data_IF_079783328294
#
_entry.id   IF_079783328294
#
_cell.length_a   1.000
_cell.length_b   1.000
_cell.length_c   1.000
_cell.angle_alpha   90.00
_cell.angle_beta   90.00
_cell.angle_gamma   90.00
#
_symmetry.space_group_name_H-M   'P 1'
#
loop_
_entity.id
_entity.type
_entity.pdbx_description
1 polymer ?
#
# COMPACT_ATOMS: atom_id res chain seq x y z
N UNK A 1 -11.92 19.12 -1.42
CA UNK A 1 -12.02 18.76 -0.12
C UNK A 1 -11.32 18.49 0.60
N UNK A 2 -11.05 18.96 1.85
CA UNK A 2 -9.99 18.09 2.87
C UNK A 2 -9.82 17.02 2.81
N UNK A 3 -9.27 16.28 3.01
CA UNK A 3 -8.74 14.98 3.88
C UNK A 3 -9.86 14.50 4.46
N UNK A 4 -9.78 15.24 6.01
CA UNK A 4 -10.41 15.21 7.24
C UNK A 4 -12.14 15.12 6.98
N UNK A 5 -12.90 15.97 6.44
CA UNK A 5 -13.85 16.44 6.04
C UNK A 5 -14.19 15.29 5.15
N UNK A 6 -13.84 14.85 4.48
CA UNK A 6 -14.05 13.57 3.78
C UNK A 6 -14.47 12.11 4.83
N UNK A 7 -13.38 12.14 5.59
CA UNK A 7 -13.07 11.40 6.76
C UNK A 7 -14.59 11.21 7.70
N UNK A 8 -14.65 12.65 8.42
CA UNK A 8 -15.79 13.31 9.27
C UNK A 8 -17.41 12.83 8.30
N UNK A 9 -17.53 13.20 6.96
CA UNK A 9 -18.61 12.69 6.51
C UNK A 9 -19.12 11.40 6.08
N UNK A 10 -17.58 10.35 5.69
CA UNK A 10 -17.83 9.02 5.64
C UNK A 10 -18.36 8.61 6.67
N UNK A 11 -17.73 8.88 8.08
CA UNK A 11 -18.10 8.59 9.37
C UNK A 11 -19.28 8.67 9.83
N UNK A 12 -19.71 9.89 9.80
CA UNK A 12 -21.00 10.51 10.23
C UNK A 12 -21.94 9.65 9.33
N UNK A 13 -22.15 9.08 8.53
CA UNK A 13 -22.97 8.43 7.38
C UNK A 13 -23.00 6.96 7.85
N UNK A 14 -22.08 6.35 8.91
CA UNK A 14 -21.68 4.84 9.23
C UNK A 14 -20.77 4.41 7.93
N UNK A 15 -20.29 4.82 7.45
CA UNK A 15 -19.24 4.49 6.76
C UNK A 15 -17.61 4.26 7.42
N UNK A 16 -16.80 3.65 6.85
CA UNK A 16 -15.40 3.60 7.12
C UNK A 16 -14.68 4.21 6.39
N UNK A 17 -13.19 4.35 6.95
CA UNK A 17 -12.30 5.08 6.13
C UNK A 17 -10.81 3.94 5.79
N UNK A 18 -10.52 3.57 4.51
CA UNK A 18 -9.38 2.98 4.07
C UNK A 18 -8.63 4.09 3.49
N UNK A 19 -7.33 4.28 3.60
CA UNK A 19 -6.48 5.06 2.51
C UNK A 19 -5.96 4.15 1.76
N UNK A 20 -6.30 4.44 0.59
CA UNK A 20 -5.91 3.47 -0.56
C UNK A 20 -4.43 3.83 -0.93
N UNK A 21 -3.92 3.06 -1.03
CA UNK A 21 -2.31 2.26 -1.93
C UNK A 21 -1.36 3.42 -0.60
N UNK A 22 -1.43 3.49 0.18
CA UNK A 22 -0.82 4.18 0.93
C UNK A 22 0.97 5.06 0.51
N UNK A 23 1.30 3.88 -0.40
CA UNK A 23 3.11 4.34 -0.74
C UNK A 23 3.34 4.91 -2.17
N UNK A 24 2.03 4.44 -2.77
CA UNK A 24 2.02 4.82 -4.43
C UNK A 24 2.31 5.89 -4.28
N UNK A 25 3.31 6.31 -5.17
CA UNK A 25 3.51 7.52 -5.66
C UNK A 25 2.96 8.77 -6.56
N UNK A 26 2.93 9.47 -5.96
CA UNK A 26 2.03 11.04 -6.25
C UNK A 26 0.74 10.49 -5.81
N UNK A 27 -0.06 9.48 -5.45
CA UNK A 27 -1.39 8.93 -5.22
C UNK A 27 -1.32 8.50 -3.61
N UNK A 28 -0.83 7.66 -2.65
CA UNK A 28 -0.73 7.55 -1.53
C UNK A 28 -0.28 8.82 -0.71
N UNK A 29 -1.10 8.77 0.35
CA UNK A 29 -0.14 9.25 1.96
C UNK A 29 0.89 9.82 1.82
N UNK A 30 2.14 9.07 1.83
CA UNK A 30 3.14 8.81 1.79
C UNK A 30 3.87 9.00 0.81
N UNK A 31 3.28 8.36 -0.23
CA UNK A 31 3.92 8.57 -1.97
C UNK A 31 3.70 10.43 -2.39
N UNK A 32 2.62 10.83 -1.82
CA UNK A 32 2.10 12.43 -1.99
C UNK A 32 2.90 13.50 -1.09
N UNK A 33 3.91 13.06 -0.46
CA UNK A 33 5.00 13.78 0.77
C UNK A 33 4.10 13.66 2.24
N UNK A 34 3.30 13.59 2.62
CA UNK A 34 3.07 12.93 3.92
C UNK A 34 4.27 12.47 5.05
N UNK A 35 4.76 12.87 5.86
CA UNK A 35 5.77 12.41 6.65
C UNK A 35 5.05 11.02 7.68
N UNK A 36 3.76 11.75 7.94
CA UNK A 36 3.41 10.91 8.75
C UNK A 36 1.77 11.11 8.48
N UNK A 37 0.26 10.05 8.76
CA UNK A 37 -0.60 9.98 8.67
C UNK A 37 -1.53 10.82 9.25
N UNK A 38 -1.18 11.64 10.00
CA UNK A 38 -1.86 12.25 11.08
C UNK A 38 -1.47 13.66 10.18
N UNK A 39 -0.76 13.96 9.50
CA UNK A 39 -0.35 15.16 8.35
C UNK A 39 -1.51 15.55 7.76
N UNK A 40 -2.23 14.39 7.00
CA UNK A 40 -3.34 14.74 6.44
C UNK A 40 -5.09 14.43 6.63
N UNK A 41 -4.85 13.82 7.66
CA UNK A 41 -5.96 12.34 8.15
C UNK A 41 -5.99 12.67 9.77
N UNK A 42 -7.40 11.97 10.38
CA UNK A 42 -6.91 11.92 11.70
C UNK A 42 -7.00 10.07 11.87
N UNK A 43 -5.94 10.14 12.79
CA UNK A 43 -5.63 8.69 12.92
C UNK A 43 -6.63 7.84 13.19
N UNK A 44 -7.42 8.06 14.20
CA UNK A 44 -8.38 7.42 15.11
C UNK A 44 -9.95 7.41 14.31
N UNK A 45 -10.08 7.91 13.06
CA UNK A 45 -11.08 7.16 12.03
C UNK A 45 -10.61 6.67 11.07
N UNK A 46 -9.40 6.03 10.67
CA UNK A 46 -8.67 4.88 10.55
C UNK A 46 -8.97 3.14 10.49
N UNK A 47 -10.25 2.94 9.83
CA UNK A 47 -10.24 1.52 10.40
C UNK A 47 -9.63 0.26 9.53
N UNK A 48 -8.68 0.68 8.58
CA UNK A 48 -7.35 -0.38 7.95
C UNK A 48 -6.85 0.79 6.98
N UNK A 49 -5.57 0.36 6.74
CA UNK A 49 -4.87 0.87 5.51
C UNK A 49 -4.49 0.17 4.55
N UNK A 50 -4.69 0.17 3.40
CA UNK A 50 -4.44 -0.30 2.34
C UNK A 50 -2.74 -0.38 1.48
N UNK A 51 -1.81 -1.62 1.64
CA UNK A 51 -0.90 -1.06 0.74
C UNK A 51 -0.40 -1.21 -0.51
N UNK A 52 -1.85 -1.88 -1.73
CA UNK A 52 -1.52 -1.64 -2.94
C UNK A 52 -0.55 -2.41 -3.37
N UNK A 53 -0.63 -2.31 -4.26
CA UNK A 53 0.39 -3.22 -5.84
C UNK A 53 1.47 -2.43 -5.50
N UNK A 54 1.95 -1.80 -4.59
CA UNK A 54 3.53 -0.78 -4.64
C UNK A 54 4.01 -1.52 -3.46
N UNK A 55 3.79 -2.10 -1.95
CA UNK A 55 3.98 -2.08 -0.92
C UNK A 55 3.68 -3.90 -0.11
N UNK A 56 4.48 -3.98 0.39
CA UNK A 56 3.76 -5.53 1.43
C UNK A 56 4.16 -5.03 2.86
N UNK A 57 3.59 -6.00 3.68
CA UNK A 57 3.83 -6.23 4.71
C UNK A 57 4.77 -5.87 6.21
N UNK A 58 6.12 -6.58 5.20
CA UNK A 58 7.42 -6.12 5.77
C UNK A 58 7.97 -4.77 5.41
N UNK A 59 7.49 -4.00 4.17
CA UNK A 59 7.66 -2.44 3.70
C UNK A 59 7.14 -1.64 4.51
N UNK A 60 5.98 -2.03 4.54
CA UNK A 60 5.41 -1.23 5.87
C UNK A 60 5.83 -1.40 7.69
N UNK A 61 6.20 -2.07 7.63
CA UNK A 61 6.53 -2.83 9.16
C UNK A 61 8.03 -1.64 9.44
N UNK A 62 8.19 -0.67 8.64
CA UNK A 62 9.65 0.09 9.41
C UNK A 62 8.39 1.95 9.48
N UNK A 63 7.33 1.89 9.27
CA UNK A 63 6.62 2.67 10.03
C UNK A 63 5.95 2.61 11.51
N UNK A 64 6.14 2.95 12.59
CA UNK A 64 5.98 2.53 14.02
C UNK A 64 4.06 2.84 13.87
N UNK A 65 3.81 4.24 13.71
CA UNK A 65 2.54 4.99 13.45
C UNK A 65 1.33 3.68 12.70
N UNK A 66 1.93 2.78 12.04
CA UNK A 66 1.29 1.61 10.95
C UNK A 66 0.99 0.34 11.92
N UNK A 67 1.68 0.18 12.93
CA UNK A 67 1.11 -0.55 13.95
C UNK A 67 -0.18 -0.70 14.29
N UNK A 68 -0.95 -0.09 14.79
CA UNK A 68 -2.26 0.55 14.89
C UNK A 68 -3.14 0.04 14.09
N UNK A 69 -3.13 -0.62 12.61
CA UNK A 69 -3.83 -0.53 11.90
C UNK A 69 -4.07 -1.62 11.54
N UNK A 70 -4.92 -2.53 10.73
CA UNK A 70 -4.95 -4.25 9.85
C UNK A 70 -4.09 -3.63 8.72
N UNK A 71 -3.66 -4.84 7.38
CA UNK A 71 -3.55 -4.82 6.48
C UNK A 71 -4.37 -4.91 5.80
N UNK A 72 -4.63 -4.18 4.67
CA UNK A 72 -5.26 -5.04 3.60
C UNK A 72 -4.42 -4.81 2.20
N UNK A 73 -4.61 -5.46 1.44
CA UNK A 73 -4.17 -5.37 -0.57
C UNK A 73 -5.88 -5.38 -1.31
N UNK A 74 -5.43 -4.34 -2.08
CA UNK A 74 -6.96 -4.54 -2.40
C UNK A 74 -6.58 -5.04 -4.84
N UNK A 75 -7.00 -5.15 -5.19
CA UNK A 75 -6.77 -5.06 -6.68
C UNK A 75 -6.58 -3.79 -7.37
N UNK A 76 -7.07 -2.67 -7.20
CA UNK A 76 -7.27 -1.29 -7.69
C UNK A 76 -7.64 -1.62 -9.42
N UNK A 77 -9.08 -2.01 -9.75
CA UNK A 77 -8.96 -2.37 -11.02
C UNK A 77 -9.53 -1.59 -11.54
N UNK A 78 -9.30 -1.18 -12.86
CA UNK A 78 -9.45 -0.21 -13.76
C UNK A 78 -9.87 -0.91 -15.26
N UNK A 79 -9.98 -2.75 -15.04
CA UNK A 79 -10.53 -3.39 -15.77
C UNK A 79 -10.76 -5.15 -15.68
N UNK A 80 -11.58 -5.09 -16.19
CA UNK A 80 -11.85 -6.75 -15.99
C UNK A 80 -10.73 -7.94 -15.09
N UNK A 81 -9.90 -7.83 -16.50
CA UNK A 81 -8.74 -8.47 -16.05
C UNK A 81 -7.66 -8.17 -14.73
N UNK A 82 -8.14 -7.13 -14.30
CA UNK A 82 -7.76 -6.43 -13.04
C UNK A 82 -8.13 -6.94 -11.67
N UNK A 83 -9.50 -7.63 -11.98
CA UNK A 83 -10.17 -7.69 -10.80
C UNK A 83 -9.44 -9.41 -10.29
N UNK A 84 -9.20 -8.86 -9.14
CA UNK A 84 -8.48 -10.46 -8.01
C UNK A 84 -7.14 -10.36 -7.98
N UNK A 85 -6.54 -9.67 -9.14
CA UNK A 85 -5.03 -10.00 -8.80
C UNK A 85 -4.22 -9.27 -7.46
N UNK A 86 -5.20 -8.95 -6.93
CA UNK A 86 -5.10 -8.63 -5.00
C UNK A 86 -6.13 -8.75 -4.27
N UNK A 87 -6.03 -9.59 -3.22
CA UNK A 87 -6.85 -9.34 -2.18
C UNK A 87 -6.86 -10.07 -0.56
N UNK A 88 -7.96 -9.87 -0.18
CA UNK A 88 -7.82 -10.76 1.39
C UNK A 88 -8.21 -11.59 1.85
N UNK A 89 -8.23 -12.77 2.51
CA UNK A 89 -8.63 -13.48 3.39
C UNK A 89 -8.91 -13.13 4.23
N UNK A 90 -10.36 -13.41 4.93
CA UNK A 90 -10.72 -12.86 6.14
C UNK A 90 -11.89 -13.59 6.85
N UNK A 91 -11.59 -13.95 8.07
CA UNK A 91 -12.88 -14.78 8.89
C UNK A 91 -13.65 -13.64 9.00
N UNK A 92 -14.63 -14.12 8.79
CA UNK A 92 -16.24 -13.26 8.92
C UNK A 92 -17.36 -14.33 9.26
N UNK A 93 -18.28 -13.91 9.56
CA UNK A 93 -19.70 -15.06 10.02
C UNK A 93 -20.37 -15.29 8.57
N UNK A 94 -20.75 -13.97 8.04
CA UNK A 94 -21.30 -13.43 6.84
C UNK A 94 -20.87 -12.65 5.92
N UNK A 95 -20.76 -12.24 4.59
CA UNK A 95 -20.40 -11.61 3.83
C UNK A 95 -21.51 -10.33 4.18
N UNK A 96 -21.12 -9.78 4.94
CA UNK A 96 -21.90 -8.01 5.67
C UNK A 96 -20.86 -6.73 5.74
N UNK A 97 -21.41 -5.83 5.10
CA UNK A 97 -20.64 -4.71 5.94
C UNK A 97 -20.34 -4.79 7.71
N UNK A 98 -21.33 -5.00 8.22
CA UNK A 98 -20.98 -5.31 9.57
C UNK A 98 -19.83 -6.21 10.04
N UNK A 99 -19.68 -7.51 9.50
CA UNK A 99 -18.92 -8.11 9.83
C UNK A 99 -17.36 -7.84 9.23
N UNK A 100 -17.40 -6.88 7.80
CA UNK A 100 -15.53 -6.46 7.40
C UNK A 100 -15.71 -5.68 8.36
N UNK A 101 -16.32 -4.45 8.85
CA UNK A 101 -15.71 -3.69 10.15
C UNK A 101 -15.71 -4.13 11.29
N UNK A 102 -15.96 -5.66 11.48
CA UNK A 102 -15.69 -6.29 12.52
C UNK A 102 -14.54 -7.14 12.45
N UNK A 103 -13.78 -7.69 11.32
CA UNK A 103 -12.71 -8.18 11.18
C UNK A 103 -11.50 -7.47 10.87
N UNK A 104 -12.11 -6.30 10.40
CA UNK A 104 -10.67 -5.52 10.36
C UNK A 104 -10.22 -4.77 11.66
N UNK A 105 -11.43 -4.62 12.79
CA UNK A 105 -11.64 -4.38 14.01
C UNK A 105 -10.19 -5.53 15.02
N UNK A 106 -10.74 -6.62 14.36
CA UNK A 106 -10.03 -7.44 14.49
C UNK A 106 -10.85 -8.60 16.56
N UNK A 107 -12.48 -8.18 16.38
CA UNK A 107 -12.72 -8.75 17.37
C UNK A 107 -13.76 -10.21 17.39
N UNK A 108 -14.04 -10.93 18.43
CA UNK A 108 -15.04 -11.39 18.05
C UNK A 108 -14.30 -12.99 17.22
N UNK A 109 -13.40 -13.12 17.31
CA UNK A 109 -12.54 -14.46 15.87
C UNK A 109 -12.66 -13.68 14.86
N UNK A 110 -13.37 -12.33 14.47
CA UNK A 110 -12.93 -11.75 13.12
C UNK A 110 -11.96 -11.38 12.56
N UNK A 111 -11.42 -11.30 11.83
CA UNK A 111 -9.95 -10.47 11.10
C UNK A 111 -9.41 -11.00 10.03
N UNK A 112 -8.46 -9.99 9.67
CA UNK A 112 -7.85 -10.55 8.54
C UNK A 112 -7.11 -11.70 8.77
N UNK A 113 -6.91 -12.64 7.84
CA UNK A 113 -6.34 -13.86 7.64
C UNK A 113 -4.56 -13.77 6.91
N UNK A 114 -4.70 -13.40 5.89
CA UNK A 114 -4.22 -13.44 5.07
C UNK A 114 -4.37 -12.04 4.18
N UNK A 115 -3.10 -11.61 3.83
CA UNK A 115 -3.31 -10.96 2.08
C UNK A 115 -2.36 -12.04 1.44
N UNK A 116 -2.97 -11.45 0.02
CA UNK A 116 -2.68 -11.92 -1.38
C UNK A 116 -2.14 -11.08 -2.48
N UNK A 117 -1.28 -10.82 -2.83
CA UNK A 117 -1.14 -9.10 -4.35
C UNK A 117 0.53 -9.94 -4.77
N UNK A 118 0.63 -9.11 -5.12
CA UNK A 118 1.92 -9.11 -6.34
C UNK A 118 2.93 -8.99 -5.33
N UNK A 119 4.30 -9.19 -5.56
CA UNK A 119 5.43 -9.03 -5.34
C UNK A 119 5.95 -7.86 -5.63
N UNK A 120 6.06 -6.67 -4.68
CA UNK A 120 6.29 -4.98 -4.75
C UNK A 120 7.65 -4.75 -4.93
N UNK A 121 8.69 -6.00 -5.23
CA UNK A 121 10.01 -5.77 -5.38
C UNK A 121 10.51 -5.85 -6.98
N UNK A 122 9.19 -6.78 -7.70
CA UNK A 122 9.07 -6.77 -9.16
C UNK A 122 8.59 -5.31 -10.00
N UNK A 123 7.76 -4.52 -9.13
CA UNK A 123 7.02 -3.19 -9.77
C UNK A 123 8.60 -2.20 -10.25
N UNK A 124 7.89 -1.44 -11.31
CA UNK A 124 9.05 -0.42 -11.85
C UNK A 124 9.15 0.63 -10.63
N UNK A 125 8.48 0.69 -9.92
CA UNK A 125 9.10 2.31 -9.08
C UNK A 125 8.85 1.47 -7.59
N UNK A 126 9.37 0.31 -7.44
CA UNK A 126 9.97 -0.02 -6.01
C UNK A 126 11.41 0.85 -5.99
N UNK A 127 12.13 0.87 -6.72
CA UNK A 127 13.39 2.00 -5.97
C UNK A 127 13.16 2.88 -7.31
N UNK A 128 13.94 4.03 -6.51
CA UNK A 128 14.26 5.65 -6.97
C UNK A 128 14.59 5.13 -8.84
N UNK A 129 13.29 5.85 -9.57
CA UNK A 129 13.90 5.77 -10.76
C UNK A 129 13.62 7.14 -12.00
N UNK A 130 14.63 6.42 -13.17
CA UNK A 130 14.52 8.14 -14.04
C UNK A 130 13.76 7.51 -15.23
N UNK A 131 12.44 8.60 -15.67
CA UNK A 131 11.81 8.35 -16.75
C UNK A 131 12.47 8.19 -18.21
N UNK A 132 13.39 9.16 -17.94
CA UNK A 132 13.82 9.56 -19.37
C UNK A 132 15.32 8.92 -19.96
N UNK A 133 15.62 8.11 -18.84
CA UNK A 133 16.62 6.93 -19.67
C UNK A 133 16.34 5.30 -18.99
N UNK A 134 15.04 5.66 -18.27
CA UNK A 134 14.85 4.19 -17.89
C UNK A 134 15.45 3.23 -16.87
N UNK A 135 16.02 4.00 -15.89
CA UNK A 135 17.04 3.31 -15.12
C UNK A 135 16.57 3.72 -13.93
N UNK A 136 16.77 2.47 -12.93
CA UNK A 136 16.66 2.72 -11.64
C UNK A 136 18.14 3.80 -10.94
N UNK A 137 17.84 4.21 -10.44
CA UNK A 137 19.15 5.05 -9.32
C UNK A 137 19.90 4.14 -8.05
N UNK A 138 21.05 4.45 -7.98
CA UNK A 138 21.44 3.61 -6.41
C UNK A 138 21.17 4.58 -5.31
N UNK A 139 21.22 4.43 -4.35
CA UNK A 139 21.41 4.67 -2.99
C UNK A 139 21.65 5.68 -2.96
N UNK A 140 23.16 6.32 -3.10
CA UNK A 140 23.57 7.76 -3.34
C UNK A 140 22.88 8.73 -4.08
N UNK A 141 21.90 7.87 -4.90
CA UNK A 141 21.25 8.86 -5.44
C UNK A 141 19.79 9.34 -5.42
N UNK A 142 18.99 8.67 -4.59
CA UNK A 142 17.97 8.74 -4.16
C UNK A 142 16.94 10.28 -3.52
N UNK A 143 17.21 11.21 -3.71
CA UNK A 143 17.28 11.90 -3.77
C UNK A 143 17.59 13.09 -4.34
N UNK A 144 18.44 12.58 -5.49
CA UNK A 144 18.83 13.29 -6.71
C UNK A 144 17.26 14.19 -7.55
N UNK A 145 17.86 15.40 -8.11
CA UNK A 145 16.65 15.85 -8.68
C UNK A 145 17.04 15.80 -10.01
N UNK A 146 17.96 15.13 -10.52
CA UNK A 146 18.57 15.20 -12.02
C UNK A 146 19.16 13.97 -11.80
N UNK A 147 18.96 13.06 -12.73
CA UNK A 147 19.63 11.64 -12.89
C UNK A 147 21.16 12.01 -13.01
N UNK A 148 21.69 11.10 -12.51
CA UNK A 148 23.44 11.25 -12.59
C UNK A 148 23.52 10.57 -14.18
N UNK A 149 23.12 9.65 -14.25
CA UNK A 149 23.16 8.95 -15.71
C UNK A 149 22.80 10.00 -17.15
N UNK A 150 21.85 10.87 -17.11
CA UNK A 150 21.33 11.37 -18.25
C UNK A 150 20.47 12.60 -18.21
N UNK A 151 21.11 13.48 -17.28
CA UNK A 151 20.81 14.68 -16.43
C UNK A 151 19.50 15.10 -16.85
N UNK A 152 18.21 13.82 -16.85
CA UNK A 152 16.65 14.13 -16.75
C UNK A 152 16.25 14.05 -15.44
N UNK A 153 15.33 15.40 -15.62
CA UNK A 153 14.86 15.81 -14.52
C UNK A 153 13.57 15.10 -13.80
N UNK A 154 12.99 14.31 -14.82
CA UNK A 154 11.48 13.20 -14.36
C UNK A 154 12.15 12.16 -13.66
N UNK A 155 12.34 12.20 -12.63
CA UNK A 155 12.69 11.21 -11.45
C UNK A 155 11.23 11.01 -10.38
N UNK A 156 10.84 9.76 -10.39
CA UNK A 156 10.45 8.88 -9.60
C UNK A 156 10.71 8.43 -8.29
N UNK A 157 10.93 8.98 -7.04
CA UNK A 157 10.86 8.74 -6.15
C UNK A 157 10.29 7.01 -5.85
N UNK A 158 11.48 5.89 -5.33
CA UNK A 158 10.92 4.89 -5.24
C UNK A 158 10.17 4.16 -3.80
N UNK A 159 9.03 3.82 -3.86
CA UNK A 159 8.46 3.44 -2.87
C UNK A 159 9.55 2.83 -1.61
N UNK A 160 10.46 1.85 -1.40
CA UNK A 160 10.92 1.61 -0.66
C UNK A 160 12.28 2.64 -0.04
N UNK A 161 12.45 3.23 -1.10
CA UNK A 161 13.93 4.56 -1.02
C UNK A 161 12.29 5.77 -0.30
N UNK A 162 11.54 6.17 -0.56
CA UNK A 162 10.77 6.96 0.09
C UNK A 162 9.97 6.39 1.52
N UNK A 163 9.48 5.11 1.85
CA UNK A 163 9.64 4.45 3.24
C UNK A 163 11.05 4.61 4.32
N UNK A 164 12.10 4.11 3.51
CA UNK A 164 13.55 4.68 4.54
C UNK A 164 13.56 5.79 4.80
N UNK A 165 13.13 6.69 3.74
CA UNK A 165 13.36 8.33 4.43
C UNK A 165 12.34 8.75 5.31
N UNK A 166 11.35 8.08 5.96
CA UNK A 166 10.24 8.43 6.95
C UNK A 166 10.91 7.45 8.09
N UNK A 167 11.11 6.28 7.63
CA UNK A 167 11.31 5.11 8.97
C UNK A 167 11.70 5.81 10.27
N UNK A 168 10.69 4.81 11.32
CA UNK A 168 11.19 5.45 12.43
C UNK A 168 11.73 4.19 13.53
N UNK A 169 12.26 2.88 12.44
CA UNK A 169 12.92 1.74 12.44
C UNK A 169 13.75 1.43 12.03
N UNK A 170 14.72 0.73 11.92
CA UNK A 170 15.88 -0.19 10.94
C UNK A 170 15.32 -1.32 10.76
N UNK A 171 14.59 -2.34 11.62
CA UNK A 171 14.20 -3.47 11.42
C UNK A 171 12.42 -3.63 11.09
N UNK A 172 12.01 -3.89 10.27
CA UNK A 172 10.33 -3.93 9.87
C UNK A 172 9.69 -5.01 11.50
N UNK A 173 8.66 -4.10 11.73
CA UNK A 173 8.14 -5.45 12.72
C UNK A 173 6.69 -5.61 11.70
N UNK A 174 6.95 -7.32 11.65
CA UNK A 174 5.80 -7.54 10.91
C UNK A 174 4.97 -9.01 12.37
N UNK A 175 5.60 -8.76 13.30
CA UNK A 175 5.06 -9.88 14.09
C UNK A 175 3.22 -9.67 14.52
N UNK A 176 2.63 -10.41 14.58
CA UNK A 176 1.30 -10.80 14.64
C UNK A 176 0.89 -10.04 13.71
N UNK A 177 1.32 -9.77 12.43
CA UNK A 177 0.98 -9.36 10.63
C UNK A 177 0.01 -11.19 10.76
N UNK A 178 -1.13 -10.81 9.58
CA UNK A 178 -1.54 -11.57 9.03
C UNK A 178 -0.43 -11.81 7.71
N UNK A 179 0.46 -12.97 7.30
CA UNK A 179 0.78 -13.68 6.61
C UNK A 179 0.40 -12.95 5.44
N UNK A 180 1.51 -11.99 4.09
CA UNK A 180 1.53 -11.08 2.88
C UNK A 180 1.57 -12.74 1.59
N UNK A 181 1.08 -13.06 0.87
CA UNK A 181 1.48 -14.10 -0.24
C UNK A 181 1.72 -13.45 -1.62
N UNK A 182 2.73 -13.44 -1.85
CA UNK A 182 2.44 -12.66 -3.41
C UNK A 182 2.31 -14.08 -4.46
N UNK A 183 1.51 -13.96 -5.14
CA UNK A 183 1.33 -14.34 -6.68
C UNK A 183 1.65 -13.73 -7.55
N UNK A 184 1.93 -14.61 -8.81
CA UNK A 184 1.61 -13.98 -10.19
C UNK A 184 0.40 -14.05 -10.70
N UNK A 185 0.02 -13.36 -11.52
CA UNK A 185 -1.07 -12.92 -11.84
C UNK A 185 -1.03 -14.32 -13.39
N UNK A 186 -2.54 -14.31 -13.65
CA UNK A 186 -2.34 -16.36 -14.35
C UNK A 186 -2.04 -15.53 -15.69
N UNK A 187 -1.98 -14.49 -16.15
CA UNK A 187 -1.94 -13.82 -17.80
C UNK A 187 -0.08 -14.25 -18.11
N UNK A 188 1.15 -13.79 -16.67
CA UNK A 188 2.10 -13.71 -16.94
C UNK A 188 2.49 -15.25 -16.66
N UNK A 189 1.79 -16.66 -16.59
CA UNK A 189 2.17 -17.48 -16.54
C UNK A 189 2.29 -17.78 -18.30
N UNK A 190 3.51 -18.51 -18.30
CA UNK A 190 3.52 -19.05 -19.80
C UNK A 190 2.61 -20.13 -20.02
N UNK A 191 1.73 -19.91 -21.15
CA UNK A 191 0.85 -21.16 -21.64
C UNK A 191 -0.37 -20.53 -21.02
N UNK A 192 -1.10 -19.73 -20.45
CA UNK A 192 -2.26 -19.73 -19.66
C UNK A 192 -2.75 -18.22 -20.09
N UNK A 193 -1.97 -16.99 -20.70
CA UNK A 193 -1.73 -16.16 -21.15
C UNK A 193 -2.21 -16.02 -22.96
N UNK A 194 -3.46 -15.52 -23.03
CA UNK A 194 -3.98 -14.86 -24.31
C UNK A 194 -4.34 -16.11 -24.80
N UNK A 195 -5.46 -16.66 -24.85
CA UNK A 195 -6.47 -17.30 -25.95
C UNK A 195 -7.95 -16.13 -26.71
#
# INVERSE_FOLDING_TARGET
>A
VPARTLQEEASGRGGIVIPAHIFTPYKGVYGSGAARMSDWLDPDRIAAVELGLSADTEMAGFLSELDRYPFVTNSDAHSLGKIGREYNRMAMRAPSFRELVRALAGVDGRRVLANYGLNPRLGKYHRTYCESCESILDEAHMSAERCPRCGGAKIVRGVMDRIRSIADRDVPRVAYRPPYHFQIPLEFIPGLGKR
#
